data_IF_630795188724
#
_entry.id   IF_630795188724
#
_cell.length_a   1.000
_cell.length_b   1.000
_cell.length_c   1.000
_cell.angle_alpha   90.00
_cell.angle_beta   90.00
_cell.angle_gamma   90.00
#
_symmetry.space_group_name_H-M   'P 1'
#
loop_
_entity.id
_entity.type
_entity.pdbx_description
1 polymer ?
#
# COMPACT_ATOMS: atom_id res chain seq x y z
N UNK A 1 -4.65 67.31 -41.15
CA UNK A 1 -3.78 68.16 -40.54
C UNK A 1 -4.24 66.82 -38.95
N UNK A 2 -2.76 66.28 -38.26
CA UNK A 2 -1.66 66.81 -38.17
C UNK A 2 -0.71 65.35 -38.18
N UNK A 3 -0.24 64.80 -39.09
CA UNK A 3 1.36 64.70 -38.69
C UNK A 3 1.88 63.67 -38.25
N UNK A 4 2.81 62.80 -38.51
CA UNK A 4 3.84 62.06 -37.61
C UNK A 4 5.08 63.21 -37.11
N UNK A 5 5.15 62.93 -35.97
CA UNK A 5 6.89 62.76 -35.56
C UNK A 5 7.40 61.71 -34.62
N UNK A 6 7.94 60.43 -34.86
CA UNK A 6 8.50 59.72 -34.34
C UNK A 6 9.49 60.28 -33.15
N UNK A 7 10.25 59.49 -32.04
CA UNK A 7 11.65 59.28 -31.49
C UNK A 7 11.47 58.15 -30.87
N UNK A 8 12.94 57.45 -31.06
CA UNK A 8 12.99 56.11 -30.35
C UNK A 8 13.28 56.38 -28.96
N UNK A 9 13.62 55.10 -28.34
CA UNK A 9 14.41 54.48 -27.55
C UNK A 9 14.25 52.86 -27.31
N UNK A 10 15.28 52.72 -27.65
CA UNK A 10 15.85 51.06 -27.49
C UNK A 10 16.09 50.40 -26.26
N UNK A 11 15.72 49.11 -26.15
CA UNK A 11 16.09 48.27 -24.90
C UNK A 11 15.87 48.24 -23.46
N UNK A 12 15.62 47.08 -23.00
CA UNK A 12 15.69 45.82 -23.23
C UNK A 12 14.56 44.55 -22.84
N UNK A 13 14.67 43.57 -22.98
CA UNK A 13 14.42 42.59 -22.97
C UNK A 13 14.54 41.62 -21.92
N UNK A 14 13.53 41.27 -21.28
CA UNK A 14 13.75 40.24 -20.40
C UNK A 14 12.34 39.74 -19.82
N UNK A 15 11.46 38.22 -19.50
CA UNK A 15 11.85 37.59 -20.05
C UNK A 15 10.96 36.74 -18.92
N UNK A 16 9.97 36.16 -20.22
CA UNK A 16 8.81 35.58 -19.28
C UNK A 16 8.34 34.66 -18.08
N UNK A 17 8.18 34.60 -17.20
CA UNK A 17 6.84 33.68 -16.47
C UNK A 17 7.51 31.91 -16.98
N UNK A 18 7.50 31.33 -15.76
CA UNK A 18 7.36 30.06 -15.73
C UNK A 18 7.42 29.46 -13.95
N UNK A 19 5.72 29.01 -14.30
CA UNK A 19 5.36 28.07 -13.38
C UNK A 19 5.67 27.96 -11.93
N UNK A 20 5.26 28.47 -11.05
CA UNK A 20 4.78 27.86 -9.82
C UNK A 20 4.43 26.34 -9.21
N UNK A 21 5.16 25.36 -8.84
CA UNK A 21 5.39 24.14 -8.10
C UNK A 21 4.27 23.86 -7.16
N UNK A 22 3.06 23.49 -8.10
CA UNK A 22 2.02 22.94 -7.30
C UNK A 22 2.39 21.75 -6.35
N UNK A 23 2.21 21.94 -4.99
CA UNK A 23 3.02 20.61 -4.00
C UNK A 23 2.18 19.37 -4.08
N UNK A 24 2.95 18.07 -5.18
CA UNK A 24 2.01 17.09 -4.62
C UNK A 24 2.18 15.97 -3.57
N UNK A 25 1.17 16.79 -2.53
CA UNK A 25 1.02 15.59 -1.62
C UNK A 25 -0.28 15.79 -0.95
N UNK A 26 -1.51 14.61 -1.41
CA UNK A 26 -2.77 14.44 -0.79
C UNK A 26 -2.52 13.10 -0.95
N UNK A 27 -2.10 12.16 -0.06
CA UNK A 27 -2.75 11.00 0.56
C UNK A 27 -2.86 10.23 1.98
N UNK A 28 -3.83 11.07 2.95
CA UNK A 28 -4.12 10.12 3.86
C UNK A 28 -5.36 10.86 4.79
N UNK A 29 -6.76 10.81 4.19
CA UNK A 29 -7.98 11.20 5.07
C UNK A 29 -8.43 9.65 5.61
N UNK A 30 -8.11 9.39 7.00
CA UNK A 30 -8.92 8.05 7.47
C UNK A 30 -10.51 8.77 8.04
N UNK A 31 -11.18 8.33 7.12
CA UNK A 31 -12.92 8.80 7.63
C UNK A 31 -12.99 7.35 8.55
N UNK A 32 -13.19 7.26 9.88
CA UNK A 32 -13.89 6.43 10.35
C UNK A 32 -15.40 6.58 10.45
N UNK A 33 -16.72 5.98 9.66
CA UNK A 33 -17.55 5.66 10.29
C UNK A 33 -18.09 4.42 10.41
N UNK A 34 -18.60 4.05 11.45
CA UNK A 34 -19.67 3.19 12.03
C UNK A 34 -20.82 3.40 11.78
N UNK A 35 -21.08 2.28 10.62
CA UNK A 35 -22.69 1.82 10.50
C UNK A 35 -22.69 0.71 9.97
N UNK A 36 -23.62 -0.13 10.90
CA UNK A 36 -23.78 -1.52 10.71
C UNK A 36 -25.04 -1.71 10.26
N UNK A 37 -24.81 -2.59 9.40
CA UNK A 37 -26.12 -3.60 8.52
C UNK A 37 -25.23 -4.58 7.66
N UNK A 38 -25.92 -6.02 7.90
CA UNK A 38 -25.52 -7.37 7.69
C UNK A 38 -26.11 -7.05 6.52
N UNK A 39 -25.00 -7.98 5.63
CA UNK A 39 -25.43 -9.19 4.95
C UNK A 39 -24.79 -10.28 3.92
N UNK A 40 -24.09 -11.57 4.73
CA UNK A 40 -23.63 -12.36 3.98
C UNK A 40 -22.02 -12.11 3.48
N UNK A 41 -21.34 -12.31 4.10
CA UNK A 41 -20.67 -13.74 4.47
C UNK A 41 -19.96 -14.95 3.16
N UNK A 42 -18.59 -14.51 2.76
CA UNK A 42 -17.65 -15.62 2.68
C UNK A 42 -16.58 -14.83 1.80
N UNK A 43 -15.28 -14.37 2.64
CA UNK A 43 -14.04 -14.93 1.70
C UNK A 43 -12.95 -14.91 3.13
N UNK A 44 -13.17 -16.41 3.78
CA UNK A 44 -11.54 -16.77 4.48
C UNK A 44 -10.49 -16.26 3.69
N UNK A 45 -9.85 -15.11 4.26
CA UNK A 45 -8.11 -14.82 3.67
C UNK A 45 -7.61 -14.20 4.96
N UNK A 46 -7.53 -15.34 6.02
CA UNK A 46 -6.76 -14.63 7.94
C UNK A 46 -5.68 -13.94 7.12
N UNK A 47 -5.38 -12.87 7.88
CA UNK A 47 -4.08 -12.62 7.95
C UNK A 47 -3.52 -13.50 9.61
N UNK A 48 -1.99 -13.87 9.08
CA UNK A 48 -1.28 -14.38 9.88
C UNK A 48 0.53 -13.73 9.41
N UNK A 49 0.42 -12.77 9.71
CA UNK A 49 1.54 -12.20 10.09
C UNK A 49 2.02 -12.76 11.72
N UNK A 50 3.12 -13.30 11.57
CA UNK A 50 4.11 -13.88 12.61
C UNK A 50 5.49 -14.02 12.13
N UNK A 51 6.35 -12.86 12.83
CA UNK A 51 7.60 -12.91 13.74
C UNK A 51 7.67 -11.67 14.30
N UNK A 52 8.02 -11.38 15.64
CA UNK A 52 9.76 -12.36 15.88
C UNK A 52 9.09 -13.19 17.23
N UNK A 53 10.37 -14.40 17.04
CA UNK A 53 10.40 -15.18 18.52
C UNK A 53 10.66 -14.47 19.92
N UNK A 54 10.08 -14.44 20.71
CA UNK A 54 10.21 -14.19 22.05
C UNK A 54 10.29 -15.52 22.64
N UNK A 55 11.89 -15.55 23.47
CA UNK A 55 12.01 -17.27 24.17
C UNK A 55 11.32 -17.49 25.45
N UNK A 56 10.36 -18.29 25.70
CA UNK A 56 9.80 -18.77 26.62
C UNK A 56 10.57 -19.69 27.48
N UNK A 57 10.79 -19.17 28.83
CA UNK A 57 11.25 -20.11 29.68
C UNK A 57 10.33 -21.33 30.41
N UNK A 58 10.94 -22.21 30.57
CA UNK A 58 9.97 -23.37 30.81
C UNK A 58 10.07 -22.73 32.85
N UNK A 59 8.92 -22.73 33.10
CA UNK A 59 8.85 -23.49 34.52
C UNK A 59 7.50 -24.28 34.67
N UNK A 60 7.92 -25.32 35.76
CA UNK A 60 6.97 -26.66 36.80
C UNK A 60 5.60 -25.70 37.10
N UNK A 61 3.92 -27.09 36.77
CA UNK A 61 3.45 -26.56 37.81
C UNK A 61 3.38 -27.77 38.46
N UNK A 62 3.14 -26.89 40.14
CA UNK A 62 2.32 -28.15 41.35
C UNK A 62 1.46 -28.17 41.35
N UNK A 63 0.24 -29.03 41.69
CA UNK A 63 -1.30 -29.78 41.85
C UNK A 63 -1.03 -28.87 43.67
N UNK A 64 -2.01 -28.45 44.27
CA UNK A 64 -2.94 -29.88 44.58
C UNK A 64 -3.79 -29.86 44.92
N UNK A 65 -5.04 -31.21 45.23
CA UNK A 65 -5.57 -31.85 45.80
C UNK A 65 -7.20 -31.61 46.03
N UNK A 66 -8.14 -32.38 45.69
CA UNK A 66 -9.53 -32.78 46.43
C UNK A 66 -10.30 -32.41 47.58
N UNK A 67 -11.83 -32.99 46.92
CA UNK A 67 -12.63 -33.88 48.26
C UNK A 67 -14.14 -33.39 47.70
N UNK A 68 -15.12 -34.61 47.47
CA UNK A 68 -15.74 -35.32 47.68
C UNK A 68 -16.95 -35.37 47.96
N UNK A 69 -18.07 -36.15 47.59
CA UNK A 69 -19.67 -36.59 47.57
C UNK A 69 -20.07 -36.84 49.00
N UNK A 70 -21.48 -36.45 48.45
CA UNK A 70 -22.71 -37.40 49.46
C UNK A 70 -24.11 -37.05 48.30
N UNK A 71 -25.11 -38.17 49.17
CA UNK A 71 -25.85 -39.36 48.20
C UNK A 71 -27.54 -39.07 48.92
N UNK A 72 -28.24 -39.07 47.69
CA UNK A 72 -29.56 -39.77 47.35
C UNK A 72 -30.98 -39.03 48.98
N UNK A 73 -32.10 -39.86 48.37
CA UNK A 73 -33.09 -40.49 48.24
C UNK A 73 -34.02 -40.65 46.94
N UNK A 74 -35.21 -41.21 46.91
CA UNK A 74 -35.50 -42.39 45.72
C UNK A 74 -37.12 -42.24 46.33
N UNK A 75 -37.51 -43.36 44.89
CA UNK A 75 -39.08 -43.91 44.81
C UNK A 75 -39.45 -43.48 43.29
N UNK A 76 -39.40 -44.81 42.25
CA UNK A 76 -40.06 -46.25 42.15
C UNK A 76 -41.59 -45.96 41.94
N UNK A 77 -41.71 -46.46 40.77
CA UNK A 77 -43.06 -46.88 40.22
C UNK A 77 -43.07 -47.88 38.45
N UNK A 78 -42.84 -49.01 38.02
CA UNK A 78 -43.12 -49.13 36.49
C UNK A 78 -44.01 -50.22 37.19
N UNK A 79 -45.05 -50.91 35.78
CA UNK A 79 -44.45 -51.03 34.66
C UNK A 79 -45.85 -51.46 33.57
N UNK A 80 -45.78 -51.73 32.20
CA UNK A 80 -46.12 -52.30 31.51
C UNK A 80 -45.37 -52.94 29.77
N UNK A 81 -45.48 -54.11 29.61
CA UNK A 81 -44.25 -54.74 29.12
C UNK A 81 -44.90 -54.82 27.22
N UNK A 82 -43.41 -55.21 26.25
CA UNK A 82 -43.43 -56.18 25.88
C UNK A 82 -41.70 -55.95 25.01
N UNK A 83 -41.25 -57.29 24.89
CA UNK A 83 -40.01 -57.93 24.56
C UNK A 83 -40.25 -58.10 22.94
N UNK A 84 -38.91 -57.92 22.19
CA UNK A 84 -38.76 -58.93 21.22
C UNK A 84 -37.11 -58.67 21.17
N UNK A 85 -36.40 -60.66 21.90
CA UNK A 85 -35.10 -60.61 21.70
C UNK A 85 -34.49 -60.69 20.43
N UNK A 86 -33.30 -60.25 20.72
CA UNK A 86 -31.78 -60.90 19.92
C UNK A 86 -30.68 -60.20 19.88
N UNK A 87 -29.74 -61.56 20.46
CA UNK A 87 -28.58 -61.77 20.60
C UNK A 87 -26.90 -61.30 21.23
N UNK A 88 -26.82 -62.13 21.42
CA UNK A 88 -25.52 -61.80 22.69
C UNK A 88 -24.82 -61.14 22.20
N UNK A 89 -24.48 -60.36 23.27
CA UNK A 89 -22.90 -58.79 23.41
C UNK A 89 -21.68 -59.75 24.00
N UNK A 90 -21.10 -60.39 23.24
CA UNK A 90 -19.58 -60.39 23.58
C UNK A 90 -18.91 -59.16 24.42
N UNK A 91 -19.25 -59.30 25.30
CA UNK A 91 -18.05 -57.86 26.19
C UNK A 91 -16.75 -58.03 25.62
N UNK A 92 -16.79 -56.68 25.19
CA UNK A 92 -15.71 -55.96 24.47
C UNK A 92 -14.65 -55.91 26.00
N UNK A 93 -13.73 -56.29 26.41
CA UNK A 93 -12.97 -55.89 27.59
C UNK A 93 -12.34 -54.43 27.09
N UNK A 94 -13.20 -53.82 28.61
CA UNK A 94 -12.67 -52.28 28.07
C UNK A 94 -11.65 -52.13 28.49
N UNK A 95 -10.82 -51.02 27.79
CA UNK A 95 -9.30 -50.64 27.94
C UNK A 95 -9.07 -50.14 29.23
N UNK A 96 -7.94 -50.47 29.65
CA UNK A 96 -7.22 -49.84 31.05
C UNK A 96 -7.34 -48.69 30.80
N UNK A 97 -7.77 -47.79 32.14
CA UNK A 97 -7.42 -46.01 32.17
C UNK A 97 -6.02 -45.53 31.82
N UNK A 98 -5.24 -46.71 31.79
CA UNK A 98 -3.57 -46.51 31.04
C UNK A 98 -3.32 -46.75 29.58
N UNK A 99 -4.59 -47.57 29.20
CA UNK A 99 -4.24 -47.49 27.59
C UNK A 99 -5.36 -45.87 27.17
N UNK A 100 -6.46 -45.70 27.92
CA UNK A 100 -6.96 -44.81 27.54
C UNK A 100 -6.19 -43.64 27.27
N UNK A 101 -5.48 -43.34 28.26
CA UNK A 101 -4.49 -42.33 28.46
C UNK A 101 -3.58 -42.41 27.20
N UNK A 102 -2.85 -43.26 26.88
CA UNK A 102 -1.92 -43.38 25.85
C UNK A 102 -2.57 -43.52 24.63
N UNK A 103 -3.40 -43.36 24.36
CA UNK A 103 -4.77 -43.45 23.15
C UNK A 103 -4.93 -41.96 22.87
N UNK A 104 -4.90 -41.07 24.06
CA UNK A 104 -5.58 -39.81 23.87
C UNK A 104 -4.55 -38.79 23.60
N UNK A 105 -3.23 -39.31 24.53
CA UNK A 105 -1.92 -38.42 24.25
C UNK A 105 -1.41 -38.68 23.05
N UNK A 106 -1.24 -39.83 22.47
CA UNK A 106 -1.31 -40.21 20.75
C UNK A 106 -2.13 -39.51 20.27
N UNK A 107 -3.48 -39.24 20.25
CA UNK A 107 -4.14 -38.58 19.52
C UNK A 107 -3.92 -37.20 19.65
N UNK A 108 -3.83 -36.38 20.58
CA UNK A 108 -2.85 -35.15 21.11
C UNK A 108 -2.07 -34.84 19.95
N UNK A 109 -0.66 -35.80 20.27
CA UNK A 109 0.23 -35.61 19.38
C UNK A 109 0.37 -35.49 17.86
N UNK A 110 -0.65 -36.22 17.54
CA UNK A 110 -0.75 -36.64 16.32
C UNK A 110 -1.49 -35.50 15.78
N UNK A 111 -2.77 -34.51 16.09
CA UNK A 111 -3.45 -33.55 16.10
C UNK A 111 -1.97 -32.15 16.07
N UNK A 112 -0.79 -31.78 17.17
CA UNK A 112 -0.18 -31.19 16.52
C UNK A 112 0.62 -31.46 16.10
N UNK A 113 1.09 -32.19 15.46
CA UNK A 113 2.01 -32.56 14.34
C UNK A 113 0.89 -32.34 13.40
N UNK A 114 0.05 -32.68 12.89
CA UNK A 114 -0.38 -31.91 11.66
C UNK A 114 -0.84 -30.36 11.70
N UNK A 115 -0.60 -30.15 13.07
CA UNK A 115 -0.99 -28.45 13.00
C UNK A 115 0.25 -27.65 12.45
N UNK A 116 1.25 -28.27 13.49
CA UNK A 116 2.40 -27.94 12.68
C UNK A 116 3.41 -28.12 11.56
N UNK A 117 2.76 -29.01 10.87
CA UNK A 117 2.69 -29.11 9.32
C UNK A 117 1.96 -28.34 8.28
N UNK A 118 0.75 -27.85 9.05
CA UNK A 118 -0.21 -26.77 8.49
C UNK A 118 0.25 -25.56 8.65
N UNK A 119 0.83 -25.13 9.65
CA UNK A 119 1.67 -23.94 9.87
C UNK A 119 3.23 -23.70 9.35
N UNK A 120 3.93 -24.70 9.08
CA UNK A 120 5.11 -24.75 8.03
C UNK A 120 4.50 -24.69 6.70
N UNK A 121 3.44 -24.95 6.29
CA UNK A 121 2.88 -25.03 4.54
C UNK A 121 2.72 -23.50 4.48
N UNK A 122 1.60 -23.40 5.25
CA UNK A 122 1.58 -21.60 5.65
C UNK A 122 2.51 -20.66 5.51
N UNK A 123 3.48 -20.76 6.54
CA UNK A 123 4.80 -20.20 6.34
C UNK A 123 5.72 -20.53 4.67
N UNK A 124 5.47 -21.72 3.99
CA UNK A 124 6.56 -22.11 3.07
C UNK A 124 5.60 -21.15 2.32
N UNK A 125 4.41 -20.95 1.89
CA UNK A 125 3.46 -20.90 1.13
C UNK A 125 3.62 -19.03 1.23
N UNK A 126 3.55 -18.80 1.87
CA UNK A 126 4.10 -17.16 2.27
C UNK A 126 5.39 -16.45 1.84
N UNK A 127 6.61 -17.87 2.13
CA UNK A 127 7.45 -16.86 1.59
C UNK A 127 7.85 -17.39 0.23
N UNK A 128 6.85 -18.22 -0.57
CA UNK A 128 6.99 -18.17 -2.13
C UNK A 128 6.27 -17.30 -2.69
N UNK A 129 5.24 -16.30 -2.13
CA UNK A 129 4.29 -15.68 -2.48
C UNK A 129 5.34 -14.21 -2.12
N UNK A 130 6.09 -14.09 -1.28
CA UNK A 130 7.12 -12.66 -1.16
C UNK A 130 8.31 -12.85 -1.85
N UNK A 131 8.76 -13.92 -2.76
CA UNK A 131 9.36 -14.06 -3.42
C UNK A 131 8.94 -13.60 -5.27
N UNK A 132 7.81 -14.06 -5.15
CA UNK A 132 7.02 -13.87 -6.46
C UNK A 132 6.34 -12.20 -6.75
N UNK A 133 6.43 -11.43 -5.79
CA UNK A 133 6.16 -10.17 -5.70
C UNK A 133 7.35 -9.60 -5.82
N UNK A 134 8.19 -9.98 -5.40
CA UNK A 134 10.04 -9.68 -5.54
C UNK A 134 10.71 -9.53 -6.56
N UNK A 135 10.29 -10.49 -7.38
CA UNK A 135 10.67 -10.73 -8.55
C UNK A 135 9.84 -10.25 -9.92
N UNK A 136 8.67 -9.60 -9.38
CA UNK A 136 8.10 -8.57 -10.35
C UNK A 136 8.27 -6.91 -9.93
N UNK A 137 9.12 -6.79 -8.64
CA UNK A 137 9.50 -5.51 -8.75
C UNK A 137 11.08 -5.38 -9.35
N UNK A 138 10.53 -4.32 -10.54
CA UNK A 138 11.25 -3.28 -11.64
C UNK A 138 11.82 -2.42 -10.76
N UNK A 139 13.61 -2.38 -10.75
CA UNK A 139 14.15 -1.17 -10.78
C UNK A 139 14.13 -0.24 -11.69
N UNK A 140 14.17 1.14 -10.99
CA UNK A 140 14.40 2.35 -12.46
C UNK A 140 15.99 2.28 -12.67
N UNK A 141 16.80 2.75 -13.99
CA UNK A 141 18.04 3.22 -14.01
C UNK A 141 18.38 4.30 -12.95
N UNK A 142 19.61 4.06 -12.48
CA UNK A 142 20.47 5.14 -11.44
C UNK A 142 20.39 6.07 -12.06
N UNK A 143 20.31 7.38 -11.25
CA UNK A 143 20.04 8.78 -11.84
C UNK A 143 21.29 9.38 -11.26
N UNK A 144 21.91 10.31 -12.46
CA UNK A 144 22.76 11.04 -12.38
C UNK A 144 23.00 12.23 -11.00
N UNK A 145 23.68 12.71 -10.83
CA UNK A 145 23.63 13.87 -10.01
C UNK A 145 22.51 15.47 -10.83
N UNK A 146 21.57 15.49 -10.14
CA UNK A 146 20.77 16.60 -10.70
C UNK A 146 20.96 17.76 -10.31
N UNK A 147 21.97 17.73 -9.40
CA UNK A 147 21.92 19.62 -8.96
C UNK A 147 23.59 20.25 -8.66
N UNK A 148 24.05 21.12 -8.81
CA UNK A 148 25.30 21.85 -8.57
C UNK A 148 25.79 21.72 -7.81
N UNK A 149 25.65 21.53 -6.38
CA UNK A 149 25.88 20.86 -5.24
C UNK A 149 26.00 19.67 -5.56
N UNK A 150 25.63 18.49 -5.69
CA UNK A 150 25.76 17.53 -6.03
C UNK A 150 26.37 16.66 -7.35
N UNK A 151 26.55 17.39 -8.37
CA UNK A 151 27.51 17.58 -8.78
C UNK A 151 29.09 17.64 -8.40
N UNK A 152 29.19 18.70 -7.40
CA UNK A 152 30.66 18.99 -6.39
C UNK A 152 30.67 18.33 -5.64
N UNK A 153 29.92 17.64 -5.14
CA UNK A 153 29.84 16.94 -3.98
C UNK A 153 30.54 15.49 -4.71
N UNK A 154 29.99 15.26 -5.64
CA UNK A 154 30.29 13.55 -6.15
C UNK A 154 32.22 13.78 -7.07
N UNK A 155 32.16 15.16 -7.46
CA UNK A 155 33.46 15.30 -7.99
C UNK A 155 34.33 15.24 -6.76
N UNK A 156 33.49 15.85 -5.44
CA UNK A 156 34.93 16.20 -4.49
C UNK A 156 35.22 14.67 -4.00
N UNK A 157 34.25 13.54 -4.29
CA UNK A 157 34.16 11.94 -3.50
C UNK A 157 35.15 11.42 -4.46
N UNK A 158 35.24 11.44 -5.88
CA UNK A 158 36.08 10.99 -7.09
C UNK A 158 37.52 11.66 -6.46
N UNK A 159 37.74 12.58 -6.08
CA UNK A 159 39.09 13.78 -6.23
C UNK A 159 39.85 13.22 -4.72
N UNK A 160 38.83 12.68 -3.75
CA UNK A 160 39.79 12.30 -2.54
C UNK A 160 39.35 10.93 -2.03
N UNK A 161 39.64 10.27 -2.63
CA UNK A 161 39.19 8.38 -2.20
C UNK A 161 39.69 8.21 -0.83
N UNK A 162 39.13 7.76 0.15
CA UNK A 162 39.68 7.48 1.26
C UNK A 162 39.49 8.37 2.66
N UNK A 163 39.08 9.52 2.05
CA UNK A 163 38.29 10.89 3.15
C UNK A 163 37.18 10.91 4.13
N UNK A 164 36.83 10.18 5.56
CA UNK A 164 35.56 10.45 6.02
C UNK A 164 34.74 11.14 5.13
N UNK A 165 33.43 10.51 4.89
CA UNK A 165 32.68 11.50 4.04
C UNK A 165 32.03 12.64 4.47
N UNK A 166 32.08 12.60 5.61
CA UNK A 166 31.45 13.56 7.21
C UNK A 166 32.54 14.84 6.66
N UNK A 167 33.72 14.95 6.71
CA UNK A 167 34.63 15.91 5.92
C UNK A 167 34.31 16.41 4.95
N UNK A 168 34.20 15.32 3.91
CA UNK A 168 34.55 15.84 2.44
C UNK A 168 33.12 16.65 2.27
N UNK A 169 32.06 16.60 3.18
CA UNK A 169 31.01 16.98 2.87
C UNK A 169 30.91 18.64 3.28
N UNK A 170 31.66 18.93 4.60
CA UNK A 170 32.24 19.89 4.95
C UNK A 170 32.70 21.13 4.10
N UNK A 171 34.08 19.97 3.54
CA UNK A 171 34.61 20.91 3.05
C UNK A 171 34.29 21.17 1.67
N UNK A 172 33.09 20.62 1.15
CA UNK A 172 32.88 20.66 -0.21
C UNK A 172 31.69 22.01 0.00
N UNK A 173 31.08 21.85 1.12
CA UNK A 173 30.04 22.77 1.27
C UNK A 173 30.62 24.14 1.77
N UNK A 174 31.49 24.45 2.15
CA UNK A 174 32.25 25.22 2.20
C UNK A 174 32.90 26.03 0.81
N UNK A 175 33.39 25.42 0.00
CA UNK A 175 33.68 25.38 -1.30
C UNK A 175 32.09 25.54 -1.83
N UNK A 176 31.17 25.24 -1.79
CA UNK A 176 30.30 25.53 -3.15
C UNK A 176 29.37 27.23 -2.69
N UNK A 177 29.84 27.69 -1.29
CA UNK A 177 29.22 29.01 -0.99
C UNK A 177 30.06 30.15 -1.45
N UNK A 178 31.32 30.07 -1.19
CA UNK A 178 32.05 30.73 -2.11
C UNK A 178 32.71 30.70 -3.37
N UNK A 179 32.30 29.34 -4.28
CA UNK A 179 31.96 29.65 -5.46
C UNK A 179 31.32 30.74 -6.40
N UNK A 180 32.55 31.18 -7.06
CA UNK A 180 32.27 32.60 -8.26
C UNK A 180 31.22 32.14 -8.95
N UNK A 181 30.35 32.81 -9.57
CA UNK A 181 29.63 33.01 -10.52
C UNK A 181 30.03 32.16 -11.65
N UNK A 182 30.88 31.94 -12.31
CA UNK A 182 31.49 31.24 -13.79
C UNK A 182 31.15 30.02 -13.12
N UNK A 183 32.13 29.91 -12.30
CA UNK A 183 32.17 28.35 -11.65
C UNK A 183 30.86 27.56 -11.01
N UNK A 184 29.95 28.43 -10.74
CA UNK A 184 28.64 28.12 -10.17
C UNK A 184 27.71 27.68 -11.40
N UNK A 185 28.09 28.37 -12.60
CA UNK A 185 27.28 28.26 -13.90
C UNK A 185 27.53 27.04 -14.49
N UNK A 186 29.24 26.76 -14.55
CA UNK A 186 29.56 25.23 -14.95
C UNK A 186 28.83 24.15 -14.69
N UNK A 187 28.94 24.42 -13.10
CA UNK A 187 27.99 23.19 -12.11
C UNK A 187 26.49 22.66 -12.23
N UNK A 188 25.89 24.39 -12.71
CA UNK A 188 24.21 24.29 -13.11
C UNK A 188 24.79 23.48 -14.56
N UNK A 189 25.03 23.89 -15.45
CA UNK A 189 25.17 23.43 -16.68
C UNK A 189 26.09 21.43 -16.58
N UNK A 190 26.30 21.26 -15.89
CA UNK A 190 26.44 19.55 -15.50
C UNK A 190 25.20 19.25 -15.23
N UNK A 191 24.87 19.50 -13.90
CA UNK A 191 23.38 19.04 -13.32
C UNK A 191 22.30 19.02 -14.66
N UNK A 192 22.18 20.28 -15.08
CA UNK A 192 20.82 20.44 -16.38
C UNK A 192 21.19 19.38 -17.54
N UNK A 193 22.71 19.12 -17.80
CA UNK A 193 22.70 18.21 -18.25
C UNK A 193 22.13 16.78 -18.08
N UNK A 194 23.15 16.36 -16.42
CA UNK A 194 22.97 14.93 -15.99
C UNK A 194 21.34 15.05 -15.86
N UNK A 195 20.58 16.08 -15.74
CA UNK A 195 18.61 15.68 -15.54
C UNK A 195 18.34 15.48 -16.82
N UNK A 196 18.45 16.02 -18.10
CA UNK A 196 18.24 15.51 -19.55
C UNK A 196 18.85 13.94 -19.42
N UNK A 197 19.71 13.64 -19.45
CA UNK A 197 20.08 12.51 -19.37
C UNK A 197 19.42 11.29 -18.69
N UNK A 198 18.98 11.76 -17.30
CA UNK A 198 18.41 11.02 -16.46
C UNK A 198 16.68 10.84 -16.81
N UNK A 199 16.23 11.95 -17.33
CA UNK A 199 14.84 11.99 -17.98
C UNK A 199 14.75 11.33 -19.17
N UNK A 200 15.47 11.34 -20.11
CA UNK A 200 15.80 10.34 -21.10
C UNK A 200 16.38 8.90 -20.55
N UNK A 201 17.15 8.35 -19.84
CA UNK A 201 17.01 7.18 -20.12
C UNK A 201 16.20 6.60 -18.79
N UNK A 202 15.16 7.25 -18.12
CA UNK A 202 13.66 7.18 -17.53
C UNK A 202 13.03 6.40 -18.61
N UNK A 203 13.14 7.49 -19.83
CA UNK A 203 11.73 7.73 -20.61
C UNK A 203 11.79 6.58 -21.51
N UNK A 204 13.37 5.84 -22.24
CA UNK A 204 13.73 4.59 -22.61
C UNK A 204 13.53 3.84 -21.97
N UNK A 205 13.70 3.16 -20.66
CA UNK A 205 13.56 2.40 -19.77
C UNK A 205 12.01 1.89 -19.78
N UNK A 206 11.47 2.95 -19.40
CA UNK A 206 9.80 3.39 -19.63
C UNK A 206 9.39 2.45 -20.89
N UNK A 207 9.92 2.65 -22.49
CA UNK A 207 9.54 2.40 -23.27
C UNK A 207 10.13 1.38 -23.33
N UNK A 208 10.83 0.64 -23.13
CA UNK A 208 11.43 -0.53 -22.95
C UNK A 208 10.69 -1.70 -22.32
N UNK A 209 9.54 -1.23 -21.44
CA UNK A 209 8.83 -2.21 -20.39
C UNK A 209 7.04 -1.73 -21.22
N UNK A 210 6.29 -3.65 -20.38
CA UNK A 210 5.07 -3.22 -21.24
C UNK A 210 4.51 -2.06 -20.08
N UNK A 211 3.17 -1.51 -20.29
CA UNK A 211 2.42 -1.26 -19.54
C UNK A 211 2.09 -2.31 -18.32
N UNK A 212 1.25 -3.33 -18.69
CA UNK A 212 1.16 -4.60 -17.92
C UNK A 212 2.40 -4.74 -16.76
N UNK A 213 3.32 -5.35 -17.33
CA UNK A 213 4.87 -5.61 -15.95
C UNK A 213 5.12 -4.28 -15.14
N UNK A 214 4.58 -2.75 -15.44
CA UNK A 214 4.65 -1.62 -14.88
C UNK A 214 3.54 -2.13 -13.77
N UNK A 215 2.72 -1.89 -14.27
CA UNK A 215 1.10 -2.38 -13.29
C UNK A 215 1.35 -3.60 -12.47
N UNK A 216 1.96 -4.71 -13.14
CA UNK A 216 2.63 -5.59 -11.73
C UNK A 216 3.30 -5.29 -10.98
N UNK A 217 4.41 -4.59 -11.19
CA UNK A 217 5.54 -4.00 -10.39
C UNK A 217 4.88 -2.97 -9.20
N UNK A 218 4.02 -2.27 -9.68
CA UNK A 218 3.66 -1.14 -9.12
C UNK A 218 2.60 -1.80 -8.09
N UNK A 219 1.76 -2.99 -8.28
CA UNK A 219 0.92 -3.66 -7.25
C UNK A 219 1.64 -4.63 -6.37
N UNK A 220 2.75 -4.85 -6.77
CA UNK A 220 3.75 -6.00 -5.91
C UNK A 220 4.72 -5.02 -5.07
N UNK A 221 4.98 -4.15 -5.02
CA UNK A 221 5.08 -3.07 -4.14
C UNK A 221 4.61 -2.31 -3.28
N UNK A 222 3.22 -2.12 -3.56
CA UNK A 222 2.09 -1.60 -2.64
C UNK A 222 1.97 -2.83 -1.72
N UNK A 223 1.70 -4.36 -2.30
CA UNK A 223 1.73 -5.39 -1.27
C UNK A 223 2.94 -5.45 -0.61
N UNK A 224 4.48 -5.53 -1.13
CA UNK A 224 5.49 -5.62 -0.16
C UNK A 224 5.42 -4.58 1.29
N UNK A 225 4.81 -3.39 0.40
CA UNK A 225 4.83 -2.11 1.88
C UNK A 225 3.42 -2.81 2.66
N UNK A 226 2.51 -3.04 2.32
CA UNK A 226 1.38 -3.55 3.09
C UNK A 226 1.69 -4.59 4.45
N UNK A 227 3.10 -5.75 3.66
CA UNK A 227 3.26 -6.70 4.83
C UNK A 227 4.16 -5.92 5.05
N UNK A 228 4.84 -4.68 5.38
CA UNK A 228 5.82 -4.13 6.06
C UNK A 228 7.77 -4.43 5.33
N UNK A 229 7.50 -5.01 4.14
CA UNK A 229 8.60 -5.39 4.03
C UNK A 229 9.45 -4.15 3.13
N UNK A 230 9.34 -3.02 2.98
CA UNK A 230 10.01 -2.30 2.08
C UNK A 230 9.63 -0.68 3.52
N UNK A 231 10.80 0.14 3.61
CA UNK A 231 11.05 0.88 4.85
C UNK A 231 10.54 2.04 4.26
N UNK A 232 9.38 2.30 5.14
CA UNK A 232 8.60 3.55 5.16
C UNK A 232 9.67 5.28 4.35
N UNK A 233 9.06 5.98 3.77
CA UNK A 233 9.79 7.25 2.86
C UNK A 233 9.85 6.75 1.34
N UNK A 234 9.89 5.24 1.30
CA UNK A 234 10.82 4.73 0.18
C UNK A 234 9.59 5.21 -1.22
N UNK A 235 9.80 6.06 -2.02
CA UNK A 235 8.97 6.12 -3.35
C UNK A 235 9.09 5.12 -4.22
N UNK A 236 8.06 4.22 -4.66
CA UNK A 236 8.91 3.15 -5.31
C UNK A 236 8.01 3.13 -7.07
N UNK A 237 6.46 3.62 -6.81
CA UNK A 237 5.87 3.42 -7.62
C UNK A 237 6.44 4.26 -9.01
N UNK A 238 6.53 3.69 -10.02
CA UNK A 238 6.49 3.80 -11.47
C UNK A 238 5.71 4.85 -11.88
N UNK A 239 5.62 6.33 -12.70
CA UNK A 239 4.60 6.72 -12.71
C UNK A 239 4.97 6.31 -14.54
N UNK A 240 3.74 6.58 -15.05
CA UNK A 240 3.56 5.67 -16.40
C UNK A 240 2.49 6.16 -16.97
N UNK A 241 2.58 7.44 -18.22
CA UNK A 241 1.79 8.09 -18.50
C UNK A 241 0.26 7.36 -19.53
N UNK A 242 1.06 6.17 -19.68
CA UNK A 242 -0.17 4.43 -20.61
C UNK A 242 -1.02 3.95 -19.61
N UNK A 243 -0.36 3.97 -17.96
CA UNK A 243 -1.78 3.24 -17.78
C UNK A 243 -2.51 4.64 -16.85
N UNK A 244 -3.60 3.52 -17.25
CA UNK A 244 -4.83 4.53 -17.29
C UNK A 244 -5.48 4.90 -15.65
N UNK A 245 -6.20 6.49 -15.37
CA UNK A 245 -5.65 6.62 -13.76
C UNK A 245 -7.02 6.15 -13.31
N UNK A 246 -7.18 6.36 -12.04
CA UNK A 246 -8.29 5.52 -11.34
C UNK A 246 -9.51 6.40 -11.30
N UNK A 247 -10.71 5.83 -11.23
CA UNK A 247 -11.89 6.46 -11.50
C UNK A 247 -12.17 7.30 -9.95
N UNK A 248 -12.81 8.50 -10.60
CA UNK A 248 -12.90 9.75 -9.59
C UNK A 248 -14.40 9.05 -9.03
N UNK A 249 -14.52 9.26 -8.03
CA UNK A 249 -15.53 9.40 -7.32
C UNK A 249 -16.44 10.43 -7.16
N UNK A 250 -17.67 10.32 -6.99
CA UNK A 250 -18.79 12.17 -6.82
C UNK A 250 -18.27 13.09 -6.44
N UNK A 251 -17.88 12.56 -4.94
CA UNK A 251 -17.06 13.81 -4.00
C UNK A 251 -16.11 14.17 -4.99
N UNK A 252 -14.94 13.39 -5.13
CA UNK A 252 -13.80 13.73 -6.38
C UNK A 252 -14.20 14.72 -7.16
N UNK A 253 -14.96 14.25 -7.88
CA UNK A 253 -15.64 15.43 -9.04
C UNK A 253 -15.81 16.45 -8.62
N UNK A 254 -17.00 16.65 -7.58
CA UNK A 254 -17.46 17.87 -7.22
C UNK A 254 -15.99 18.32 -6.82
N UNK A 255 -14.96 18.00 -5.76
CA UNK A 255 -14.11 18.57 -5.20
C UNK A 255 -13.24 19.10 -6.34
N UNK A 256 -12.85 18.60 -7.05
CA UNK A 256 -12.33 19.38 -8.74
C UNK A 256 -12.53 20.58 -9.37
N UNK A 257 -14.20 20.30 -9.26
CA UNK A 257 -14.61 21.30 -10.02
C UNK A 257 -14.65 22.78 -8.50
N UNK A 258 -15.07 22.44 -7.53
CA UNK A 258 -14.71 23.53 -6.42
C UNK A 258 -13.28 24.08 -6.28
N UNK A 259 -12.16 23.18 -6.44
CA UNK A 259 -10.71 23.67 -6.70
C UNK A 259 -10.41 24.93 -8.11
N UNK A 260 -11.40 24.50 -9.30
CA UNK A 260 -10.89 25.43 -10.37
C UNK A 260 -11.56 26.16 -10.11
N UNK A 261 -13.01 26.76 -8.94
CA UNK A 261 -13.44 27.93 -9.04
C UNK A 261 -12.13 29.01 -8.32
N UNK A 262 -11.07 28.39 -7.67
CA UNK A 262 -10.27 29.36 -6.93
C UNK A 262 -10.95 29.59 -5.73
N UNK A 263 -11.63 29.36 -5.06
CA UNK A 263 -12.17 29.83 -3.91
C UNK A 263 -11.22 29.16 -2.88
N UNK A 264 -10.43 28.58 -3.23
CA UNK A 264 -9.37 27.72 -2.26
C UNK A 264 -8.03 28.04 -2.17
N UNK A 265 -7.98 29.34 -2.83
CA UNK A 265 -5.72 29.69 -3.21
C UNK A 265 -5.66 30.30 -1.80
N UNK A 266 -4.74 29.94 -1.58
CA UNK A 266 -4.20 30.05 0.05
C UNK A 266 -5.19 29.72 1.32
N UNK A 267 -5.64 28.91 0.97
CA UNK A 267 -6.33 28.34 2.14
C UNK A 267 -5.45 27.03 2.47
N UNK A 268 -5.19 26.55 3.66
CA UNK A 268 -4.64 25.45 3.96
C UNK A 268 -5.27 23.84 3.13
N UNK A 269 -4.87 23.01 2.98
CA UNK A 269 -5.39 21.67 1.92
C UNK A 269 -6.60 21.16 3.01
N UNK A 270 -5.80 21.09 4.43
CA UNK A 270 -7.12 20.37 5.47
C UNK A 270 -8.30 21.10 6.05
N UNK A 271 -7.95 22.39 5.72
CA UNK A 271 -9.52 22.97 6.27
C UNK A 271 -10.15 23.58 4.83
N UNK A 272 -9.54 23.61 3.63
CA UNK A 272 -10.26 23.34 2.61
C UNK A 272 -11.38 21.94 2.28
N UNK A 273 -10.68 20.73 3.03
CA UNK A 273 -11.46 19.66 2.81
C UNK A 273 -12.23 19.11 3.84
N UNK A 274 -12.10 20.16 4.65
CA UNK A 274 -13.24 20.05 6.42
C UNK A 274 -14.82 20.91 5.29
N UNK A 275 -14.43 22.05 4.59
CA UNK A 275 -15.39 22.81 3.81
C UNK A 275 -16.05 22.33 2.87
N UNK A 276 -15.18 21.36 2.06
CA UNK A 276 -16.02 20.72 0.65
C UNK A 276 -16.61 19.36 1.35
N UNK A 277 -16.13 19.36 2.15
CA UNK A 277 -16.73 17.62 2.82
C UNK A 277 -18.49 18.15 3.63
N UNK A 278 -18.52 19.51 4.19
CA UNK A 278 -19.17 19.57 4.55
C UNK A 278 -20.61 20.17 3.54
N UNK A 279 -19.73 20.76 2.42
CA UNK A 279 -20.77 21.44 1.15
C UNK A 279 -21.08 20.26 -0.06
N UNK A 280 -20.30 19.07 0.44
CA UNK A 280 -20.97 18.00 -0.92
C UNK A 280 -21.78 17.14 0.10
N UNK A 281 -22.08 17.54 1.80
CA UNK A 281 -22.99 16.89 2.58
C UNK A 281 -24.42 17.38 2.74
N UNK A 282 -24.43 18.55 2.42
CA UNK A 282 -25.25 19.62 2.35
C UNK A 282 -25.99 20.05 0.73
N UNK A 283 -25.47 19.22 -0.65
CA UNK A 283 -26.29 19.11 -1.91
C UNK A 283 -27.35 18.57 -1.22
N UNK A 284 -27.80 18.71 -2.54
CA UNK A 284 -29.48 18.24 -2.78
C UNK A 284 -29.01 16.85 -3.29
N UNK A 285 -30.21 16.13 -3.33
CA UNK A 285 -30.22 14.69 -3.73
C UNK A 285 -29.93 15.17 -5.30
N UNK A 286 -30.57 16.12 -6.37
CA UNK A 286 -30.24 16.43 -7.26
C UNK A 286 -29.03 16.48 -7.60
N UNK A 287 -28.34 17.33 -7.42
CA UNK A 287 -27.03 17.94 -7.24
C UNK A 287 -25.86 16.83 -7.34
N UNK A 288 -26.55 16.13 -6.31
CA UNK A 288 -25.55 14.70 -5.63
C UNK A 288 -25.52 13.79 -6.85
N UNK A 289 -26.66 13.44 -7.70
CA UNK A 289 -27.08 12.71 -8.27
C UNK A 289 -26.57 13.09 -10.06
N UNK A 290 -25.97 14.27 -10.52
CA UNK A 290 -25.19 14.40 -11.50
C UNK A 290 -24.09 14.34 -11.42
N UNK A 291 -23.71 14.42 -10.03
CA UNK A 291 -21.52 14.14 -9.86
C UNK A 291 -21.98 12.21 -9.82
N UNK A 292 -22.60 11.46 -9.39
CA UNK A 292 -22.67 10.11 -9.89
C UNK A 292 -23.01 9.40 -10.82
N UNK A 293 -23.87 10.53 -11.97
CA UNK A 293 -23.78 10.16 -12.96
C UNK A 293 -22.70 10.43 -14.11
N UNK A 294 -21.74 11.28 -13.42
CA UNK A 294 -20.84 11.50 -13.86
C UNK A 294 -19.72 10.57 -13.24
N UNK A 295 -19.95 10.39 -11.99
CA UNK A 295 -18.74 8.97 -11.89
C UNK A 295 -19.05 8.12 -12.12
N UNK A 296 -20.20 7.26 -12.46
CA UNK A 296 -20.80 5.90 -13.09
C UNK A 296 -19.89 6.22 -14.85
N UNK A 297 -20.06 7.44 -15.73
CA UNK A 297 -19.19 7.48 -16.68
C UNK A 297 -17.62 7.20 -16.78
N UNK A 298 -17.29 7.83 -15.97
CA UNK A 298 -15.35 8.10 -15.32
C UNK A 298 -15.04 6.44 -14.95
N UNK A 299 -16.12 5.62 -14.45
CA UNK A 299 -15.85 4.41 -14.15
C UNK A 299 -15.71 3.70 -15.70
N UNK A 300 -17.34 3.88 -16.42
CA UNK A 300 -17.16 2.82 -17.78
C UNK A 300 -15.83 3.87 -18.94
N UNK A 301 -15.33 5.26 -18.78
CA UNK A 301 -13.92 5.12 -19.51
C UNK A 301 -13.10 4.61 -18.91
N UNK A 302 -12.66 4.34 -17.91
CA UNK A 302 -11.44 3.72 -16.79
C UNK A 302 -11.37 1.99 -17.69
N UNK A 303 -12.89 1.51 -17.63
CA UNK A 303 -12.87 0.17 -17.78
C UNK A 303 -12.43 -0.26 -19.21
N UNK A 304 -13.36 0.93 -20.16
CA UNK A 304 -12.64 0.83 -21.22
C UNK A 304 -11.06 0.96 -21.49
N UNK A 305 -10.33 1.74 -20.98
CA UNK A 305 -8.76 2.61 -20.93
C UNK A 305 -8.01 1.19 -20.21
N UNK A 306 -8.82 0.63 -19.40
CA UNK A 306 -8.08 -0.73 -18.72
C UNK A 306 -8.07 -1.94 -19.68
N UNK A 307 -9.31 -2.04 -20.10
CA UNK A 307 -9.31 -3.00 -21.45
C UNK A 307 -8.34 -2.62 -22.45
N UNK A 308 -8.46 -1.61 -23.20
CA UNK A 308 -7.19 -0.94 -24.30
C UNK A 308 -5.78 -0.98 -23.96
N UNK A 309 -5.75 -0.48 -22.76
CA UNK A 309 -4.20 -0.84 -22.35
C UNK A 309 -3.38 -2.03 -22.55
N UNK A 310 -4.41 -2.79 -21.38
CA UNK A 310 -3.76 -4.27 -21.00
C UNK A 310 -4.27 -5.37 -21.94
N UNK A 311 -5.55 -5.50 -22.24
CA UNK A 311 -5.88 -6.35 -23.35
C UNK A 311 -6.75 -7.81 -22.24
N UNK A 312 -6.82 -6.96 -21.52
CA UNK A 312 -7.21 -8.36 -20.42
C UNK A 312 -8.40 -7.47 -19.08
N UNK A 313 -10.06 -7.82 -19.32
CA UNK A 313 -10.54 -7.34 -18.70
C UNK A 313 -10.58 -7.89 -17.09
N UNK A 314 -9.94 -6.61 -16.07
CA UNK A 314 -9.63 -6.80 -15.01
C UNK A 314 -11.70 -6.36 -14.70
N UNK A 315 -12.74 -6.89 -14.50
CA UNK A 315 -13.87 -6.18 -14.26
C UNK A 315 -13.79 -5.90 -12.60
N UNK A 316 -14.15 -4.39 -13.22
CA UNK A 316 -14.07 -3.44 -12.41
C UNK A 316 -15.45 -3.78 -11.95
N UNK A 317 -15.61 -4.54 -10.59
CA UNK A 317 -16.85 -5.11 -10.21
C UNK A 317 -18.23 -4.08 -10.17
N UNK A 318 -19.27 -4.60 -11.20
CA UNK A 318 -20.23 -3.67 -11.55
C UNK A 318 -21.26 -4.21 -9.89
N UNK A 319 -21.48 -2.68 -9.50
CA UNK A 319 -22.30 -2.87 -8.86
C UNK A 319 -23.14 -2.63 -9.34
N UNK A 320 -23.69 -4.09 -9.39
CA UNK A 320 -25.82 -4.06 -9.71
C UNK A 320 -26.45 -3.10 -8.97
N UNK A 321 -27.21 -2.51 -9.41
CA UNK A 321 -28.20 -1.62 -9.15
C UNK A 321 -29.41 -2.09 -9.13
#
# INVERSE_FOLDING_TARGET
MFSAIGRAAIGRIGGGRSAARVSRQIQRVQVTQSGRNELQSDFQGRALVILPSSRLYSASATEPAKKRATKKPAAAKEPEAAAKKRAAAKKSKGLTEKQKEKKEEAAVRLKLQNQRKKEKKVVEDGKTKIRELKAKVLTPPKRLPATAWTVLHVESMLQSPGVPLAELVKDASARYKTLDASTREHYNQIANANKATNDASYEAWLASLSPQQIYDSNHAQQRLKQLGLIKPGKHLKIDDPRIPKRPLSSYILFVKERYTSGDFKGISSVEAAKILTQEYKALSDSEKKQYETQSVADRERYSKEMTSTFGTTRPVASVSS
#
